data_IF_954677452238
#
_entry.id   IF_954677452238
#
_cell.length_a   1.000
_cell.length_b   1.000
_cell.length_c   1.000
_cell.angle_alpha   90.00
_cell.angle_beta   90.00
_cell.angle_gamma   90.00
#
_symmetry.space_group_name_H-M   'P 1'
#
loop_
_entity.id
_entity.type
_entity.pdbx_description
1 polymer ?
#
# COMPACT_ATOMS: atom_id res chain seq x y z
N UNK A 1 -0.55 50.56 6.91
CA UNK A 1 -0.21 49.32 7.87
C UNK A 1 -1.23 48.47 8.02
N UNK A 2 -2.32 48.07 7.17
CA UNK A 2 -3.08 47.11 7.15
C UNK A 2 -3.26 46.48 5.23
N UNK A 3 -2.40 45.77 5.15
CA UNK A 3 -2.31 44.70 4.02
C UNK A 3 -1.31 43.67 4.30
N UNK A 4 -1.00 42.82 5.45
CA UNK A 4 0.52 42.01 5.43
C UNK A 4 -0.61 41.05 6.43
N UNK A 5 -2.10 40.95 6.70
CA UNK A 5 -2.62 39.84 7.37
C UNK A 5 -3.64 39.14 7.04
N UNK A 6 -3.80 38.78 5.73
CA UNK A 6 -4.74 38.82 4.81
C UNK A 6 -3.98 37.69 3.95
N UNK A 7 -2.86 37.41 3.86
CA UNK A 7 -1.81 36.16 3.63
C UNK A 7 -1.60 35.34 4.34
N UNK A 8 -1.43 35.33 5.39
CA UNK A 8 -1.09 34.50 6.42
C UNK A 8 -1.86 33.08 7.19
N UNK A 9 -3.19 33.75 7.04
CA UNK A 9 -4.23 32.51 7.19
C UNK A 9 -4.75 31.65 6.16
N UNK A 10 -4.78 32.15 4.96
CA UNK A 10 -4.83 31.03 3.83
C UNK A 10 -3.76 29.80 3.27
N UNK A 11 -2.52 30.15 3.89
CA UNK A 11 -1.55 29.35 3.90
C UNK A 11 -1.80 28.61 4.68
N UNK A 12 -2.59 28.56 5.96
CA UNK A 12 -2.86 27.65 6.93
C UNK A 12 -3.78 27.00 7.01
N UNK A 13 -4.22 26.64 5.91
CA UNK A 13 -5.63 25.67 5.26
C UNK A 13 -4.91 24.57 4.43
N UNK A 14 -3.32 24.63 3.87
CA UNK A 14 -3.12 23.68 3.26
C UNK A 14 -2.73 22.65 4.36
N UNK A 15 -3.29 22.47 5.64
CA UNK A 15 -3.29 22.13 6.52
C UNK A 15 -3.60 20.75 7.07
N UNK A 16 -4.02 19.90 6.65
CA UNK A 16 -5.13 18.79 6.88
C UNK A 16 -4.54 17.17 6.20
N UNK A 17 -3.22 17.08 5.12
CA UNK A 17 -3.15 16.01 4.56
C UNK A 17 -1.98 15.35 4.90
N UNK A 18 -1.34 14.94 5.51
CA UNK A 18 0.02 13.73 5.40
C UNK A 18 -1.14 12.70 6.44
N UNK A 19 -2.33 12.31 6.88
CA UNK A 19 -3.13 11.77 7.72
C UNK A 19 -3.98 11.01 7.21
N UNK A 20 -3.23 9.72 6.89
CA UNK A 20 -3.61 8.37 6.93
C UNK A 20 -2.89 6.79 7.26
N UNK A 21 -1.50 7.12 6.87
CA UNK A 21 -0.86 5.73 7.33
C UNK A 21 0.17 6.17 8.52
N UNK A 22 -0.12 7.16 9.46
CA UNK A 22 0.92 6.96 10.44
C UNK A 22 -0.46 7.42 11.91
N UNK A 23 -1.97 7.57 11.34
CA UNK A 23 -2.50 7.91 12.98
C UNK A 23 -2.96 6.48 12.76
N UNK A 24 -2.97 5.03 12.78
CA UNK A 24 -3.14 3.45 13.14
C UNK A 24 -2.38 3.35 13.98
N UNK A 25 -0.16 3.96 14.07
CA UNK A 25 0.36 3.44 15.16
C UNK A 25 0.27 4.05 16.70
N UNK A 26 -0.63 5.00 16.82
CA UNK A 26 -0.83 6.09 17.69
C UNK A 26 -2.14 5.85 18.60
N UNK A 27 -2.93 4.63 18.32
CA UNK A 27 -4.19 5.27 18.67
C UNK A 27 -4.43 3.65 19.72
N UNK A 28 -3.24 2.70 19.82
CA UNK A 28 -3.65 1.71 20.99
C UNK A 28 -3.81 1.76 22.20
N UNK A 29 -4.95 3.19 22.57
CA UNK A 29 -5.58 3.15 24.07
C UNK A 29 -6.34 4.29 24.19
N UNK A 30 -7.09 4.67 22.78
CA UNK A 30 -8.14 5.45 23.01
C UNK A 30 -9.62 4.85 22.38
N UNK A 31 -10.89 5.15 23.17
CA UNK A 31 -11.99 4.25 22.60
C UNK A 31 -12.26 5.10 21.88
N UNK A 32 -12.54 5.09 20.30
CA UNK A 32 -13.37 6.09 19.53
C UNK A 32 -15.05 5.81 19.43
N UNK A 33 -15.33 6.21 20.43
CA UNK A 33 -16.91 6.65 20.94
C UNK A 33 -17.47 7.90 21.13
N UNK A 34 -16.69 9.16 20.71
CA UNK A 34 -17.18 10.32 20.53
C UNK A 34 -17.08 11.48 19.88
N UNK A 35 -18.44 11.60 19.64
CA UNK A 35 -19.12 12.67 18.66
C UNK A 35 -18.81 13.47 16.87
N UNK A 36 -19.76 13.55 16.46
CA UNK A 36 -19.90 13.91 14.98
C UNK A 36 -19.78 15.51 14.81
N UNK A 37 -19.20 16.35 15.95
CA UNK A 37 -18.58 17.51 15.66
C UNK A 37 -17.11 17.43 15.08
N UNK A 38 -16.57 16.59 15.37
CA UNK A 38 -15.02 16.70 15.00
C UNK A 38 -14.89 15.99 13.90
N UNK A 39 -15.43 15.05 13.17
CA UNK A 39 -16.10 14.76 11.95
C UNK A 39 -16.09 15.95 10.83
N UNK A 40 -17.28 16.64 11.23
CA UNK A 40 -17.56 18.01 10.33
C UNK A 40 -16.21 19.10 9.86
N UNK A 41 -15.55 19.53 11.13
CA UNK A 41 -14.30 20.03 11.00
C UNK A 41 -13.28 19.38 10.29
N UNK A 42 -13.02 18.29 10.56
CA UNK A 42 -11.99 17.46 9.71
C UNK A 42 -12.69 17.28 8.07
N UNK A 43 -13.61 17.31 7.63
CA UNK A 43 -14.13 17.42 6.30
C UNK A 43 -13.98 18.64 5.62
N UNK A 44 -14.65 19.52 6.53
CA UNK A 44 -14.40 21.11 5.38
C UNK A 44 -12.54 21.67 5.54
N UNK A 45 -12.11 21.22 6.34
CA UNK A 45 -10.69 21.28 5.69
C UNK A 45 -10.21 20.67 4.99
N UNK A 46 -10.75 19.48 4.92
CA UNK A 46 -9.95 18.14 3.34
C UNK A 46 -10.70 19.26 2.21
N UNK A 47 -11.95 19.32 2.23
CA UNK A 47 -12.62 20.17 0.71
C UNK A 47 -11.69 21.41 0.79
N UNK A 48 -11.32 22.31 1.74
CA UNK A 48 -10.83 23.31 1.00
C UNK A 48 -9.09 23.07 0.81
N UNK A 49 -8.88 21.95 1.20
CA UNK A 49 -7.18 21.20 1.27
C UNK A 49 -7.21 20.99 -0.63
N UNK A 50 -8.18 19.73 -1.24
CA UNK A 50 -8.25 19.48 -2.00
C UNK A 50 -8.24 20.72 -3.34
N UNK A 51 -9.53 21.21 -2.75
CA UNK A 51 -9.84 22.71 -3.86
C UNK A 51 -8.52 23.80 -3.88
N UNK A 52 -7.70 23.97 -3.07
CA UNK A 52 -6.32 24.54 -2.99
C UNK A 52 -5.36 23.93 -4.09
N UNK A 53 -4.96 22.45 -3.72
CA UNK A 53 -4.05 21.92 -4.60
C UNK A 53 -4.24 21.57 -5.63
N UNK A 54 -5.77 21.41 -6.21
CA UNK A 54 -6.23 21.80 -7.66
C UNK A 54 -5.94 22.93 -8.17
N UNK A 55 -6.20 23.98 -7.39
CA UNK A 55 -5.89 25.37 -8.17
C UNK A 55 -4.39 25.77 -8.45
N UNK A 56 -3.55 25.01 -7.66
CA UNK A 56 -2.05 25.32 -7.62
C UNK A 56 -1.59 23.96 -8.87
N UNK A 57 -2.02 23.21 -8.89
CA UNK A 57 -2.14 22.57 -9.99
C UNK A 57 -2.42 23.36 -11.43
N UNK A 58 -3.36 23.52 -11.45
CA UNK A 58 -3.96 23.96 -12.32
C UNK A 58 -3.50 25.46 -12.88
N UNK A 59 -2.58 26.27 -12.03
CA UNK A 59 -1.98 27.31 -11.82
C UNK A 59 -0.41 27.51 -12.36
N UNK A 60 -0.12 25.73 -12.55
CA UNK A 60 1.23 25.02 -12.87
C UNK A 60 2.24 26.16 -11.88
N UNK A 61 1.75 25.93 -10.80
CA UNK A 61 2.59 26.73 -9.64
C UNK A 61 3.94 25.61 -9.72
N UNK A 62 5.29 26.22 -9.76
CA UNK A 62 6.30 25.08 -9.35
C UNK A 62 5.85 24.26 -8.29
N UNK A 63 6.42 22.87 -8.70
CA UNK A 63 5.78 21.68 -7.96
C UNK A 63 7.09 21.81 -6.69
N UNK A 64 8.55 22.34 -6.94
CA UNK A 64 8.82 22.22 -5.91
C UNK A 64 8.16 23.58 -4.45
N UNK A 65 7.53 24.62 -5.07
CA UNK A 65 6.78 24.96 -4.01
C UNK A 65 6.07 24.53 -3.84
N UNK A 66 5.15 23.77 -3.65
CA UNK A 66 4.09 22.65 -3.31
C UNK A 66 5.18 21.72 -2.39
N UNK A 67 5.75 20.99 -2.62
CA UNK A 67 6.56 19.96 -2.36
C UNK A 67 7.35 20.68 -0.84
N UNK A 68 8.03 22.12 -0.77
CA UNK A 68 8.52 22.56 0.06
C UNK A 68 7.45 22.83 1.25
N UNK A 69 6.14 23.64 0.55
CA UNK A 69 5.33 24.19 1.38
C UNK A 69 4.47 22.80 2.44
N UNK A 70 4.52 21.72 1.49
CA UNK A 70 3.92 20.34 2.30
C UNK A 70 4.67 19.84 2.95
N UNK A 71 6.08 19.65 2.87
CA UNK A 71 7.13 19.44 3.84
C UNK A 71 6.49 20.07 5.22
N UNK A 72 7.22 21.92 5.17
CA UNK A 72 6.89 22.52 6.18
C UNK A 72 5.55 22.27 7.12
N UNK A 73 4.53 22.17 6.28
CA UNK A 73 3.19 22.05 6.86
C UNK A 73 3.54 20.38 8.00
N UNK A 74 4.15 19.75 7.09
CA UNK A 74 4.28 17.95 8.41
C UNK A 74 4.80 17.84 9.29
N UNK A 75 5.73 19.29 8.85
CA UNK A 75 7.11 18.91 10.28
C UNK A 75 6.67 19.90 11.37
N UNK A 76 5.88 21.10 10.68
CA UNK A 76 4.58 21.87 12.53
C UNK A 76 4.39 21.72 13.00
N UNK A 77 3.23 20.56 12.06
CA UNK A 77 1.86 19.81 12.47
C UNK A 77 2.47 18.61 13.42
N UNK A 78 3.55 18.16 13.25
CA UNK A 78 3.54 16.70 13.87
C UNK A 78 3.16 15.71 13.12
N UNK A 79 2.82 15.39 12.29
CA UNK A 79 2.40 14.54 11.98
C UNK A 79 2.75 13.24 11.39
N UNK A 80 4.00 13.44 11.32
CA UNK A 80 5.19 12.58 11.10
C UNK A 80 7.21 13.28 11.65
N UNK A 81 7.95 11.64 12.02
CA UNK A 81 8.68 12.73 11.99
C UNK A 81 9.60 13.56 10.97
N UNK A 82 10.29 14.53 11.17
CA UNK A 82 10.58 15.40 10.72
C UNK A 82 11.41 14.97 9.23
N UNK A 83 11.94 14.16 9.13
CA UNK A 83 12.69 12.99 8.81
C UNK A 83 11.83 12.15 7.40
N UNK A 84 11.03 11.97 8.30
CA UNK A 84 9.53 10.76 7.63
C UNK A 84 9.22 11.91 6.44
N UNK A 85 8.73 12.85 7.10
CA UNK A 85 8.15 14.23 6.50
C UNK A 85 8.84 14.60 5.07
N UNK A 86 10.34 14.82 5.39
CA UNK A 86 11.18 15.21 4.01
C UNK A 86 11.42 14.14 3.06
N UNK A 87 11.12 12.54 2.86
CA UNK A 87 11.47 11.37 2.10
C UNK A 87 9.74 11.46 1.74
N UNK A 88 8.90 11.12 2.65
CA UNK A 88 7.69 10.74 2.14
C UNK A 88 6.87 11.39 0.92
N UNK A 89 7.09 12.66 1.31
CA UNK A 89 6.46 13.62 0.36
C UNK A 89 7.07 14.18 -1.29
N UNK A 90 8.13 14.02 -1.04
CA UNK A 90 8.63 13.78 -2.55
C UNK A 90 8.50 12.08 -3.48
N UNK A 91 8.48 11.61 -2.50
CA UNK A 91 8.28 10.26 -3.01
C UNK A 91 6.67 10.00 -3.85
N UNK A 92 6.18 10.52 -2.92
CA UNK A 92 3.94 10.56 -3.53
C UNK A 92 4.06 11.96 -4.37
N UNK A 93 4.62 12.91 -4.53
CA UNK A 93 4.35 14.08 -5.25
C UNK A 93 3.89 14.34 -6.77
N UNK A 94 4.62 13.40 -7.35
CA UNK A 94 4.61 12.85 -8.89
C UNK A 94 3.46 12.31 -9.06
N UNK A 95 3.00 11.61 -8.48
CA UNK A 95 1.87 10.42 -8.63
C UNK A 95 0.14 11.45 -8.20
N UNK A 96 0.75 12.34 -6.75
CA UNK A 96 -0.62 12.73 -6.69
C UNK A 96 -0.67 14.19 -7.56
N UNK A 97 0.22 14.61 -8.16
CA UNK A 97 0.22 16.28 -8.61
C UNK A 97 -0.86 15.42 -9.89
N UNK A 98 -0.10 14.10 -10.78
CA UNK A 98 -0.97 13.76 -11.97
C UNK A 98 -2.43 13.62 -11.71
N UNK A 99 -2.69 12.65 -10.82
CA UNK A 99 -3.81 12.58 -9.95
C UNK A 99 -4.74 13.56 -10.33
N UNK A 100 -4.43 14.77 -9.21
CA UNK A 100 -5.40 15.46 -9.00
C UNK A 100 -5.22 16.42 -10.38
N UNK A 101 -4.42 16.59 -11.41
CA UNK A 101 -4.56 17.11 -12.60
C UNK A 101 -5.48 16.94 -13.49
N UNK A 102 -5.71 15.33 -13.88
CA UNK A 102 -6.26 14.09 -14.23
C UNK A 102 -7.77 13.91 -13.93
N UNK A 103 -8.10 13.59 -12.93
CA UNK A 103 -9.61 13.58 -11.58
C UNK A 103 -10.25 14.60 -11.68
N UNK A 104 -11.45 13.62 -12.28
CA UNK A 104 -12.46 14.21 -12.55
C UNK A 104 -13.90 14.51 -11.34
N UNK A 105 -13.08 13.88 -10.27
CA UNK A 105 -13.39 14.33 -8.80
C UNK A 105 -13.58 15.29 -8.57
N UNK A 106 -14.82 15.94 -7.50
CA UNK A 106 -15.05 17.03 -6.55
C UNK A 106 -13.74 17.15 -5.41
N UNK A 107 -13.65 17.85 -5.01
CA UNK A 107 -12.79 18.31 -4.03
C UNK A 107 -14.02 17.55 -2.87
N UNK A 108 -14.88 17.64 -2.85
CA UNK A 108 -15.86 16.77 -1.72
C UNK A 108 -15.78 15.11 -2.09
N UNK A 109 -16.03 14.90 -2.96
CA UNK A 109 -15.87 13.42 -3.33
C UNK A 109 -14.32 12.75 -3.08
N UNK A 110 -13.64 13.74 -3.33
CA UNK A 110 -11.70 13.09 -2.66
C UNK A 110 -11.78 13.28 -1.95
N UNK A 111 -12.28 14.01 -0.56
CA UNK A 111 -12.49 13.91 0.83
C UNK A 111 -13.38 12.87 1.32
N UNK A 112 -14.44 12.76 0.77
CA UNK A 112 -15.18 11.45 1.36
C UNK A 112 -14.36 10.24 1.15
N UNK A 113 -13.71 9.99 -0.27
CA UNK A 113 -12.83 8.77 -0.39
C UNK A 113 -11.70 8.22 1.06
N UNK A 114 -11.38 9.38 1.71
CA UNK A 114 -10.15 9.32 2.53
C UNK A 114 -10.58 9.21 3.53
N UNK A 115 -11.79 10.45 3.92
CA UNK A 115 -12.44 10.71 5.23
C UNK A 115 -13.59 9.89 5.93
N UNK A 116 -13.81 8.86 4.69
CA UNK A 116 -15.18 8.27 4.73
C UNK A 116 -16.54 8.92 4.47
N UNK A 117 -17.84 8.46 4.61
CA UNK A 117 -18.58 8.77 4.21
C UNK A 117 -19.66 10.00 5.02
N UNK A 118 -18.52 10.19 6.04
CA UNK A 118 -19.10 11.72 7.17
C UNK A 118 -18.77 12.66 6.52
N UNK A 119 -17.97 12.51 5.44
CA UNK A 119 -17.53 14.05 4.99
C UNK A 119 -18.09 14.23 3.96
N UNK A 120 -18.76 13.00 3.01
CA UNK A 120 -19.13 13.45 2.16
C UNK A 120 -19.48 12.23 0.89
N UNK A 121 -20.47 12.05 0.12
CA UNK A 121 -20.84 10.66 -1.13
C UNK A 121 -18.66 10.97 -1.52
N UNK A 122 -18.85 9.64 -1.43
CA UNK A 122 -17.42 8.91 -1.53
C UNK A 122 -17.89 8.89 -3.22
N UNK A 123 -17.04 9.60 -4.01
CA UNK A 123 -16.84 8.90 -5.25
C UNK A 123 -16.61 7.62 -5.13
N UNK A 124 -17.94 7.03 -5.11
CA UNK A 124 -18.16 5.00 -5.19
C UNK A 124 -18.93 4.71 -7.01
N UNK A 125 -17.32 4.89 -7.56
CA UNK A 125 -18.43 4.31 -8.88
C UNK A 125 -19.11 2.72 -8.88
N UNK A 126 -19.10 2.32 -7.75
CA UNK A 126 -20.13 1.22 -7.26
C UNK A 126 -21.80 1.48 -6.86
N UNK A 127 -21.60 2.84 -6.73
CA UNK A 127 -23.07 3.81 -6.23
C UNK A 127 -23.51 4.69 -7.84
N UNK A 128 -22.50 4.52 -8.52
CA UNK A 128 -22.92 4.74 -10.12
C UNK A 128 -23.35 3.30 -10.57
N UNK A 129 -24.28 2.62 -10.22
CA UNK A 129 -24.47 1.46 -10.39
C UNK A 129 -23.83 0.51 -12.09
N UNK A 130 -23.28 0.00 -11.75
CA UNK A 130 -22.06 -0.45 -13.20
C UNK A 130 -22.65 -1.93 -12.97
N UNK A 131 -23.14 -2.38 -13.82
CA UNK A 131 -24.33 -3.84 -13.84
C UNK A 131 -23.03 -4.86 -14.73
N UNK A 132 -22.13 -5.94 -14.37
CA UNK A 132 -22.09 -6.83 -15.17
C UNK A 132 -22.59 -7.69 -15.69
N UNK A 133 -23.47 -7.91 -17.06
CA UNK A 133 -23.94 -8.46 -17.50
C UNK A 133 -23.53 -10.19 -16.98
N UNK A 134 -24.10 -10.75 -16.59
CA UNK A 134 -23.62 -12.44 -16.56
C UNK A 134 -24.87 -13.44 -17.36
N UNK A 135 -23.71 -13.53 -18.64
CA UNK A 135 -24.07 -14.45 -19.51
C UNK A 135 -24.83 -15.60 -19.20
N UNK A 136 -25.74 -16.17 -19.85
CA UNK A 136 -26.05 -17.49 -19.63
C UNK A 136 -26.90 -17.48 -18.26
N UNK A 137 -27.38 -17.02 -17.71
CA UNK A 137 -28.38 -17.49 -16.24
C UNK A 137 -27.76 -18.18 -15.16
N UNK A 138 -28.67 -18.12 -14.17
CA UNK A 138 -28.41 -18.83 -13.22
C UNK A 138 -28.54 -20.48 -13.34
N UNK A 139 -27.58 -21.33 -13.76
CA UNK A 139 -27.89 -22.91 -14.00
C UNK A 139 -28.87 -23.31 -12.40
N UNK A 140 -29.79 -24.30 -12.73
CA UNK A 140 -30.45 -25.09 -11.53
C UNK A 140 -29.36 -25.52 -10.69
N UNK A 141 -29.83 -25.47 -9.89
CA UNK A 141 -28.73 -25.63 -8.32
C UNK A 141 -29.27 -27.10 -8.34
N UNK A 142 -27.74 -27.86 -8.59
CA UNK A 142 -27.15 -29.42 -8.55
C UNK A 142 -26.98 -29.17 -6.84
N UNK A 143 -27.77 -30.48 -5.90
CA UNK A 143 -27.60 -30.87 -4.70
C UNK A 143 -26.02 -30.91 -4.78
N UNK A 144 -25.52 -30.85 -3.78
CA UNK A 144 -24.00 -30.87 -3.83
C UNK A 144 -23.87 -32.07 -3.15
N UNK A 145 -23.17 -33.40 -3.72
CA UNK A 145 -23.00 -34.27 -3.34
C UNK A 145 -21.08 -34.39 -3.09
N UNK A 146 -21.02 -34.68 -1.88
CA UNK A 146 -19.37 -34.52 -1.58
C UNK A 146 -19.00 -35.76 -2.56
N UNK A 147 -17.99 -35.07 -3.27
CA UNK A 147 -17.26 -36.40 -4.02
C UNK A 147 -16.45 -37.49 -2.99
N UNK A 148 -16.13 -38.68 -3.48
CA UNK A 148 -15.27 -39.59 -2.75
C UNK A 148 -14.05 -39.08 -3.15
N UNK A 149 -13.46 -38.65 -1.62
CA UNK A 149 -11.87 -38.59 -1.52
C UNK A 149 -11.45 -39.43 -1.99
N UNK A 150 -10.75 -39.43 -2.92
CA UNK A 150 -9.80 -40.67 -3.11
C UNK A 150 -8.05 -39.62 -3.16
N UNK A 151 -8.36 -38.83 -3.67
CA UNK A 151 -7.01 -37.79 -3.32
C UNK A 151 -7.16 -36.12 -2.42
N UNK A 152 -6.72 -36.26 -2.02
CA UNK A 152 -6.40 -34.62 -0.77
C UNK A 152 -5.03 -34.13 -1.21
N UNK A 153 -5.39 -32.40 -1.81
CA UNK A 153 -3.90 -32.10 -2.43
C UNK A 153 -3.81 -31.27 -0.76
N UNK A 154 -2.71 -30.87 -0.77
CA UNK A 154 -2.36 -29.57 0.40
C UNK A 154 -1.85 -28.52 -0.62
N UNK A 155 -1.70 -27.37 -0.38
CA UNK A 155 -1.54 -26.36 -0.91
C UNK A 155 -1.10 -25.04 -0.07
N UNK A 156 0.44 -25.27 -0.22
CA UNK A 156 1.06 -23.95 0.50
C UNK A 156 0.61 -22.56 0.25
N UNK A 157 0.44 -21.93 1.37
CA UNK A 157 -0.14 -20.48 1.22
C UNK A 157 0.45 -19.64 2.25
N UNK A 158 1.69 -18.20 0.98
CA UNK A 158 2.07 -17.75 1.72
C UNK A 158 1.64 -16.55 1.52
N UNK A 159 1.26 -15.13 1.90
CA UNK A 159 1.30 -14.15 2.38
C UNK A 159 2.03 -13.06 3.25
N UNK A 160 2.48 -11.74 2.68
CA UNK A 160 2.80 -10.80 3.71
C UNK A 160 4.43 -11.29 3.49
N UNK A 161 5.51 -11.45 3.35
CA UNK A 161 6.50 -11.69 3.78
C UNK A 161 7.18 -10.33 4.69
N UNK A 162 6.91 -9.38 3.38
CA UNK A 162 7.80 -7.61 4.44
C UNK A 162 9.16 -7.90 4.21
N UNK A 163 9.82 -8.35 3.22
CA UNK A 163 11.33 -8.07 3.25
C UNK A 163 11.57 -6.73 3.69
N UNK A 164 12.32 -6.71 4.23
CA UNK A 164 13.17 -5.47 5.14
C UNK A 164 14.78 -5.59 4.75
N UNK A 165 15.33 -4.92 3.72
CA UNK A 165 16.37 -5.33 3.16
C UNK A 165 17.36 -4.17 3.77
N UNK A 166 16.82 -3.92 4.67
CA UNK A 166 17.66 -2.78 6.16
C UNK A 166 17.75 -3.24 7.29
N UNK A 167 16.84 -4.38 7.70
CA UNK A 167 16.60 -4.62 8.63
C UNK A 167 18.00 -5.23 9.46
N UNK A 168 18.14 -4.43 10.88
CA UNK A 168 19.47 -4.40 11.46
C UNK A 168 19.24 -4.92 12.74
N UNK A 169 19.44 -5.94 13.52
CA UNK A 169 19.60 -6.30 14.66
C UNK A 169 20.17 -5.86 15.81
N UNK A 170 20.30 -5.56 17.04
CA UNK A 170 20.19 -4.53 18.17
C UNK A 170 19.55 -3.34 17.81
N UNK A 171 19.21 -3.05 16.32
CA UNK A 171 18.46 -1.11 16.75
C UNK A 171 17.45 -1.03 17.16
N UNK A 172 16.83 0.29 17.31
CA UNK A 172 15.47 0.44 17.90
C UNK A 172 14.47 -0.24 17.65
N UNK A 173 14.48 -1.18 18.22
CA UNK A 173 12.38 -1.73 17.72
C UNK A 173 11.55 -0.91 18.11
N UNK A 174 11.28 -0.16 18.74
CA UNK A 174 10.26 1.01 18.95
C UNK A 174 10.89 2.17 19.12
N UNK A 175 10.38 2.85 17.81
CA UNK A 175 10.62 4.52 17.24
C UNK A 175 9.39 5.23 17.25
N UNK A 176 9.87 6.45 16.88
CA UNK A 176 8.37 7.65 16.38
C UNK A 176 8.68 7.75 14.96
N UNK A 177 9.04 6.46 13.97
CA UNK A 177 8.72 6.36 12.71
C UNK A 177 7.98 5.12 12.50
N UNK A 178 7.25 5.48 11.21
CA UNK A 178 6.30 4.31 10.68
C UNK A 178 6.81 2.35 10.94
N UNK A 179 8.13 2.57 10.53
CA UNK A 179 8.83 1.32 10.46
C UNK A 179 10.04 1.46 10.95
N UNK A 180 10.31 0.82 12.45
CA UNK A 180 12.18 0.27 13.26
C UNK A 180 12.81 -0.56 12.62
N UNK A 181 13.32 -0.82 13.28
CA UNK A 181 15.00 -1.94 13.75
C UNK A 181 15.65 -1.91 12.31
N UNK A 182 15.83 -0.41 11.43
CA UNK A 182 16.52 -0.24 10.74
C UNK A 182 17.05 1.01 10.27
N UNK A 183 18.30 1.10 9.95
CA UNK A 183 19.14 2.62 9.87
C UNK A 183 18.18 3.93 9.76
N UNK A 184 18.00 5.34 9.86
CA UNK A 184 18.83 5.27 10.50
C UNK A 184 18.89 5.80 12.45
N UNK A 185 17.99 4.74 12.76
CA UNK A 185 17.94 4.80 14.20
C UNK A 185 18.87 4.10 14.58
N UNK A 186 19.52 4.17 16.29
CA UNK A 186 20.61 3.70 17.13
C UNK A 186 20.40 2.80 17.46
N UNK A 187 20.90 2.33 18.05
CA UNK A 187 20.92 1.19 18.93
C UNK A 187 19.73 1.02 20.21
N UNK A 188 19.18 0.05 20.16
CA UNK A 188 18.09 -0.17 20.72
C UNK A 188 18.82 -0.22 22.74
N UNK A 189 18.32 -0.26 23.45
CA UNK A 189 18.24 -0.09 25.07
C UNK A 189 17.95 -2.28 25.42
N UNK A 190 18.48 -2.74 26.64
CA UNK A 190 17.71 -3.62 27.41
C UNK A 190 16.80 -4.51 26.27
N UNK A 191 15.97 -3.68 26.76
CA UNK A 191 14.19 -4.31 26.43
C UNK A 191 13.76 -3.56 24.92
N UNK A 192 14.32 -2.84 24.21
CA UNK A 192 14.37 -2.24 22.87
C UNK A 192 15.11 -2.38 21.84
N UNK A 193 15.43 -3.58 21.23
CA UNK A 193 16.61 -4.08 20.89
C UNK A 193 16.01 -4.77 19.59
N UNK A 194 16.27 -4.36 18.46
CA UNK A 194 15.76 -5.78 17.37
C UNK A 194 16.65 -7.03 17.92
N UNK A 195 15.53 -7.99 17.45
CA UNK A 195 16.06 -9.29 17.64
C UNK A 195 16.48 -9.85 16.73
N UNK A 196 17.45 -10.93 16.33
CA UNK A 196 18.27 -11.29 15.18
C UNK A 196 17.17 -11.96 14.24
N UNK A 197 16.21 -12.40 14.54
CA UNK A 197 15.34 -12.92 13.53
C UNK A 197 13.41 -12.26 13.29
N UNK A 198 13.98 -10.91 13.74
CA UNK A 198 12.51 -10.33 13.72
C UNK A 198 12.71 -9.81 15.26
N UNK A 199 11.42 -8.82 15.32
CA UNK A 199 10.77 -7.86 16.72
C UNK A 199 9.10 -7.75 16.13
N UNK A 200 8.57 -7.97 16.82
CA UNK A 200 7.16 -8.16 16.30
C UNK A 200 6.08 -6.35 16.16
N UNK A 201 7.31 -5.42 16.01
CA UNK A 201 6.91 -3.87 15.63
C UNK A 201 7.79 -3.68 14.47
N UNK A 202 8.50 -4.41 13.84
CA UNK A 202 8.92 -4.33 12.31
C UNK A 202 8.86 -5.68 11.42
N UNK A 203 9.16 -5.45 10.15
CA UNK A 203 9.15 -6.29 9.06
C UNK A 203 10.35 -7.01 9.09
N UNK A 204 10.46 -8.07 8.72
CA UNK A 204 11.53 -9.40 8.69
C UNK A 204 12.77 -9.11 8.14
N UNK A 205 13.92 -9.72 8.86
CA UNK A 205 15.20 -9.84 8.24
C UNK A 205 14.91 -11.21 6.59
N UNK A 206 16.13 -10.95 5.77
CA UNK A 206 16.31 -11.80 5.16
C UNK A 206 16.56 -13.00 6.06
N UNK A 207 17.49 -13.56 7.12
CA UNK A 207 17.44 -14.61 7.46
C UNK A 207 16.11 -15.63 7.76
N UNK A 208 14.95 -14.73 8.23
CA UNK A 208 13.94 -15.10 8.65
C UNK A 208 13.05 -15.91 7.36
N UNK A 209 13.15 -15.16 6.34
CA UNK A 209 12.56 -15.58 4.65
C UNK A 209 13.45 -16.75 4.44
N UNK A 210 14.87 -17.29 4.70
CA UNK A 210 15.45 -18.19 4.34
C UNK A 210 15.56 -18.99 5.29
N UNK A 211 15.16 -18.70 7.10
CA UNK A 211 14.76 -20.07 7.74
C UNK A 211 13.49 -20.80 7.29
N UNK A 212 12.52 -19.87 6.72
CA UNK A 212 10.99 -20.29 6.42
C UNK A 212 11.43 -20.98 4.77
N UNK A 213 12.11 -20.92 3.87
CA UNK A 213 12.81 -21.34 2.65
C UNK A 213 13.02 -22.92 3.47
N UNK A 214 14.49 -23.19 3.86
CA UNK A 214 15.16 -23.90 4.28
C UNK A 214 13.98 -25.08 4.81
N UNK A 215 13.15 -24.34 5.95
CA UNK A 215 12.20 -25.70 6.43
C UNK A 215 10.99 -25.82 5.05
N UNK A 216 10.73 -24.95 4.10
CA UNK A 216 9.61 -25.44 3.28
C UNK A 216 10.70 -25.76 1.92
N UNK A 217 11.57 -26.45 1.83
CA UNK A 217 12.53 -27.58 1.25
C UNK A 217 12.36 -28.55 1.89
N UNK A 218 13.12 -28.70 3.48
CA UNK A 218 12.80 -29.87 4.06
C UNK A 218 11.33 -30.44 4.18
N UNK A 219 10.14 -30.33 3.72
CA UNK A 219 8.97 -30.17 4.20
C UNK A 219 8.16 -30.06 2.85
N UNK A 220 8.47 -30.18 1.76
CA UNK A 220 8.48 -29.60 0.24
C UNK A 220 7.21 -30.71 -0.20
N UNK A 221 7.63 -32.23 0.16
CA UNK A 221 6.29 -33.42 0.32
C UNK A 221 5.64 -33.27 0.89
N UNK A 222 5.08 -32.54 1.57
CA UNK A 222 3.87 -31.87 2.48
C UNK A 222 2.85 -30.97 1.24
N UNK A 223 3.20 -30.77 0.10
CA UNK A 223 2.40 -29.84 -0.43
C UNK A 223 2.42 -29.95 -1.57
N UNK A 224 1.71 -29.80 -2.87
CA UNK A 224 1.52 -30.17 -4.20
C UNK A 224 2.20 -28.64 -4.95
N UNK A 225 1.40 -27.77 -4.59
CA UNK A 225 1.79 -26.36 -5.47
C UNK A 225 2.03 -24.79 -4.29
N UNK A 226 2.40 -23.94 -4.52
CA UNK A 226 2.21 -22.64 -4.14
C UNK A 226 0.87 -21.53 -4.20
N UNK A 227 0.44 -20.92 -3.51
CA UNK A 227 0.17 -19.48 -3.32
C UNK A 227 0.81 -18.66 -2.65
N UNK A 228 1.10 -17.57 -3.41
CA UNK A 228 1.57 -15.91 -3.15
C UNK A 228 1.12 -15.11 -3.26
N UNK A 229 0.14 -14.58 -2.24
CA UNK A 229 -0.89 -13.55 -2.37
C UNK A 229 -0.06 -11.96 -2.14
N UNK A 230 1.36 -11.70 -2.27
CA UNK A 230 1.70 -10.69 -2.35
C UNK A 230 2.41 -9.93 -1.45
N UNK A 231 2.69 -9.16 -1.45
CA UNK A 231 2.70 -7.51 -0.41
C UNK A 231 4.57 -8.59 0.22
N UNK A 232 5.76 -8.44 -0.14
CA UNK A 232 6.97 -8.61 -0.90
C UNK A 232 7.53 -7.68 -0.04
N UNK A 233 7.23 -6.34 -0.08
CA UNK A 233 8.60 -4.87 0.36
C UNK A 233 7.85 -4.55 1.33
N UNK A 234 8.87 -4.33 2.26
CA UNK A 234 8.88 -3.79 3.76
C UNK A 234 7.92 -2.59 3.53
N UNK A 235 7.48 -1.95 4.83
CA UNK A 235 6.54 -0.85 5.39
C UNK A 235 7.29 0.56 5.15
N UNK A 236 8.42 0.72 4.23
CA UNK A 236 9.52 1.42 3.90
C UNK A 236 8.94 2.71 2.97
N UNK A 237 7.44 3.17 2.60
CA UNK A 237 6.95 3.47 1.87
C UNK A 237 7.54 5.04 1.80
N UNK A 238 8.79 5.66 2.49
CA UNK A 238 9.19 6.92 2.40
C UNK A 238 10.48 7.10 1.71
N UNK A 239 10.48 5.68 1.49
CA UNK A 239 12.15 5.20 0.80
C UNK A 239 12.08 4.39 -0.28
N UNK A 240 11.22 4.28 -1.04
CA UNK A 240 11.11 2.95 -1.89
C UNK A 240 11.73 3.05 -3.51
N UNK A 241 11.76 2.90 -4.45
CA UNK A 241 12.19 2.73 -5.99
C UNK A 241 11.54 1.88 -6.68
N UNK A 242 11.31 1.93 -7.81
CA UNK A 242 10.46 0.74 -8.43
C UNK A 242 12.05 -0.17 -8.97
N UNK A 243 13.09 0.21 -8.95
CA UNK A 243 13.88 -0.70 -9.30
C UNK A 243 14.12 -1.42 -7.64
N UNK A 244 14.06 -0.96 -6.68
CA UNK A 244 14.28 -1.65 -5.15
C UNK A 244 12.88 -2.62 -5.12
N UNK A 245 11.51 -2.06 -5.50
CA UNK A 245 10.55 -3.09 -5.63
C UNK A 245 10.78 -4.42 -7.02
N UNK A 246 11.47 -4.14 -7.79
CA UNK A 246 11.87 -5.06 -8.57
C UNK A 246 12.80 -6.10 -8.07
N UNK A 247 13.76 -5.72 -7.67
CA UNK A 247 15.00 -6.44 -6.99
C UNK A 247 13.86 -7.45 -5.87
N UNK A 248 13.41 -6.79 -4.92
CA UNK A 248 12.89 -7.48 -3.70
C UNK A 248 12.00 -8.45 -4.36
N UNK A 249 10.86 -8.41 -5.60
CA UNK A 249 10.38 -9.20 -6.18
C UNK A 249 11.32 -10.50 -7.09
N UNK A 250 12.35 -10.29 -7.52
CA UNK A 250 13.27 -10.63 -8.24
C UNK A 250 13.80 -11.69 -7.19
N UNK A 251 14.24 -10.66 -5.97
CA UNK A 251 15.45 -11.48 -4.78
C UNK A 251 14.09 -12.74 -4.22
N UNK A 252 12.91 -12.32 -3.95
CA UNK A 252 12.07 -13.20 -3.45
C UNK A 252 12.03 -14.84 -4.61
N UNK A 253 11.35 -14.30 -5.60
CA UNK A 253 11.30 -15.85 -7.18
C UNK A 253 12.64 -16.58 -6.95
N UNK A 254 13.83 -16.07 -6.94
CA UNK A 254 14.97 -16.71 -6.82
C UNK A 254 15.28 -17.19 -5.57
N UNK A 255 14.65 -17.12 -4.73
CA UNK A 255 14.65 -17.62 -3.19
C UNK A 255 13.53 -19.17 -3.38
N UNK A 256 12.47 -18.53 -4.40
CA UNK A 256 11.42 -19.89 -4.18
C UNK A 256 11.98 -20.71 -5.73
N UNK A 257 12.33 -20.59 -6.36
CA UNK A 257 13.15 -21.09 -7.62
C UNK A 257 14.40 -22.07 -6.96
N UNK A 258 15.10 -21.72 -6.13
CA UNK A 258 16.15 -22.12 -5.56
C UNK A 258 15.62 -23.15 -3.99
N UNK A 259 14.83 -23.09 -3.91
CA UNK A 259 14.55 -24.10 -2.27
C UNK A 259 13.25 -24.99 -2.75
N UNK A 260 12.69 -24.78 -3.73
CA UNK A 260 11.12 -25.12 -4.09
C UNK A 260 10.91 -25.64 -5.70
N UNK A 261 12.48 -26.00 -6.34
CA UNK A 261 12.23 -25.44 -8.05
C UNK A 261 11.31 -26.45 -8.56
N UNK A 262 10.46 -27.23 -8.08
CA UNK A 262 9.41 -28.46 -8.54
C UNK A 262 8.66 -28.18 -8.26
N UNK A 263 7.73 -26.98 -7.01
CA UNK A 263 6.60 -26.56 -6.74
C UNK A 263 6.32 -25.39 -7.71
N UNK A 264 5.32 -25.51 -8.63
CA UNK A 264 4.08 -24.40 -9.12
C UNK A 264 4.29 -23.27 -8.19
N UNK A 265 4.16 -22.21 -8.38
CA UNK A 265 3.81 -20.68 -7.54
C UNK A 265 3.12 -20.34 -8.43
N UNK A 266 1.63 -19.90 -7.78
CA UNK A 266 0.91 -18.77 -8.25
C UNK A 266 0.89 -17.69 -6.81
N UNK A 267 1.33 -16.59 -8.28
CA UNK A 267 1.24 -15.20 -7.91
C UNK A 267 0.26 -14.27 -7.67
N UNK A 268 -0.11 -13.32 -6.64
CA UNK A 268 -0.61 -12.34 -7.05
C UNK A 268 -0.02 -11.15 -6.25
N UNK A 269 -0.46 -9.78 -6.82
CA UNK A 269 0.04 -8.54 -6.51
C UNK A 269 -0.78 -8.08 -5.72
N UNK A 270 -0.14 -7.77 -3.94
CA UNK A 270 -0.33 -6.80 -2.85
C UNK A 270 -0.44 -5.76 -3.36
N UNK A 271 -0.93 -4.58 -2.21
CA UNK A 271 -0.69 -2.96 -2.52
C UNK A 271 0.74 -2.63 -2.31
N UNK A 272 1.90 -3.86 -1.25
CA UNK A 272 3.12 -3.13 -1.10
C UNK A 272 3.82 -3.25 -2.60
N UNK A 273 3.67 -3.76 -4.00
CA UNK A 273 4.70 -3.99 -5.06
C UNK A 273 4.97 -3.13 -5.68
N UNK A 274 3.73 -1.88 -5.60
CA UNK A 274 4.03 -0.77 -6.39
C UNK A 274 5.10 0.31 -5.34
N UNK A 275 5.13 0.97 -6.79
CA UNK A 275 6.20 2.44 -5.79
C UNK A 275 5.62 3.58 -6.58
N UNK A 276 4.74 4.85 -5.88
CA UNK A 276 4.13 4.55 -4.56
C UNK A 276 4.04 3.32 -3.82
N UNK A 277 3.70 2.99 -2.65
CA UNK A 277 2.51 2.22 -2.36
C UNK A 277 1.01 2.25 -2.49
N UNK A 278 0.43 0.99 -3.02
CA UNK A 278 -0.67 1.40 -3.42
C UNK A 278 -1.06 2.18 -5.11
N UNK A 279 -0.29 2.46 -5.72
CA UNK A 279 -0.27 3.22 -6.46
C UNK A 279 -0.43 1.94 -8.35
N UNK A 280 -1.55 1.93 -8.12
CA UNK A 280 -1.84 0.53 -9.30
C UNK A 280 -2.74 1.54 -10.83
N UNK A 281 -1.97 2.47 -11.07
CA UNK A 281 -2.88 2.98 -12.33
C UNK A 281 -3.41 2.21 -13.05
N UNK A 282 -4.66 2.00 -13.25
CA UNK A 282 -5.40 1.29 -14.73
C UNK A 282 -4.65 1.37 -15.99
N UNK A 283 -4.76 0.05 -17.00
CA UNK A 283 -4.47 0.23 -18.23
C UNK A 283 -4.74 1.35 -19.18
N UNK A 284 -5.51 2.43 -18.94
CA UNK A 284 -5.87 3.44 -19.65
C UNK A 284 -4.47 4.57 -19.33
N UNK A 285 -3.73 4.61 -18.44
CA UNK A 285 -2.84 5.15 -17.71
C UNK A 285 -1.58 4.78 -18.75
N UNK A 286 -1.05 5.48 -19.20
CA UNK A 286 0.41 4.93 -20.07
C UNK A 286 1.46 5.65 -19.76
N UNK A 287 3.04 5.32 -20.46
CA UNK A 287 4.09 5.68 -20.29
C UNK A 287 4.78 6.46 -19.08
N UNK A 288 5.63 6.60 -18.67
CA UNK A 288 6.30 7.01 -17.32
C UNK A 288 5.53 6.43 -16.10
N UNK A 289 4.01 7.10 -16.23
CA UNK A 289 3.15 6.94 -14.87
C UNK A 289 2.35 5.98 -14.82
N UNK A 290 2.46 4.66 -15.98
CA UNK A 290 1.47 3.06 -15.85
C UNK A 290 2.74 2.53 -15.00
N UNK A 291 2.22 1.64 -14.54
CA UNK A 291 2.54 0.04 -13.56
C UNK A 291 3.32 -0.83 -14.46
N UNK A 292 3.52 -0.26 -16.15
CA UNK A 292 3.89 -1.85 -16.73
C UNK A 292 6.00 -2.17 -16.23
N UNK A 293 6.28 -1.37 -15.40
CA UNK A 293 7.52 -1.67 -15.08
C UNK A 293 7.94 -2.69 -14.43
N UNK A 294 6.44 -2.95 -13.18
CA UNK A 294 5.96 -4.12 -12.43
C UNK A 294 5.83 -5.34 -13.07
N UNK A 295 4.75 -4.99 -13.58
CA UNK A 295 4.08 -6.32 -14.72
C UNK A 295 5.13 -6.81 -15.94
N UNK A 296 6.14 -5.86 -16.22
CA UNK A 296 6.90 -6.47 -17.47
C UNK A 296 7.88 -7.37 -16.53
N UNK A 297 8.31 -7.04 -15.21
CA UNK A 297 9.59 -7.61 -14.39
C UNK A 297 8.58 -8.77 -14.12
N UNK A 298 7.25 -9.15 -13.92
CA UNK A 298 6.53 -10.20 -13.30
C UNK A 298 6.33 -11.32 -14.43
N UNK A 299 6.41 -10.67 -16.12
CA UNK A 299 5.94 -11.24 -17.02
C UNK A 299 4.73 -11.40 -17.20
N UNK A 300 3.50 -10.78 -16.72
CA UNK A 300 2.20 -10.45 -16.32
C UNK A 300 1.78 -9.18 -16.88
N UNK A 301 0.55 -9.70 -17.89
CA UNK A 301 -0.49 -8.56 -18.32
C UNK A 301 -1.87 -8.41 -17.54
N UNK A 302 -1.66 -7.00 -16.60
CA UNK A 302 -2.30 -6.46 -16.08
C UNK A 302 -2.44 -6.59 -14.80
N UNK A 303 -1.72 -7.89 -14.18
CA UNK A 303 -1.88 -7.56 -12.63
C UNK A 303 -2.62 -8.86 -12.30
N UNK A 304 -3.51 -9.74 -13.01
CA UNK A 304 -4.05 -10.62 -12.69
C UNK A 304 -4.33 -11.59 -13.78
N UNK A 305 -4.83 -12.92 -13.45
CA UNK A 305 -4.58 -13.97 -14.63
C UNK A 305 -5.33 -15.46 -14.00
N UNK A 306 -5.58 -16.04 -14.97
CA UNK A 306 -6.71 -17.25 -14.82
C UNK A 306 -6.02 -18.56 -15.58
N UNK A 307 -5.47 -19.80 -14.90
CA UNK A 307 -5.21 -20.89 -14.76
C UNK A 307 -5.73 -22.14 -14.95
N UNK A 308 -5.43 -23.40 -16.06
CA UNK A 308 -5.87 -24.76 -15.53
C UNK A 308 -5.22 -25.50 -14.65
N UNK A 309 -5.54 -25.70 -13.72
CA UNK A 309 -4.00 -26.65 -13.17
C UNK A 309 -4.58 -27.64 -12.67
N UNK A 310 -4.27 -28.97 -12.33
CA UNK A 310 -4.54 -30.63 -11.46
C UNK A 310 -6.38 -30.20 -11.87
N UNK A 311 -6.80 -30.25 -12.87
CA UNK A 311 -8.18 -29.89 -13.17
C UNK A 311 -9.02 -29.33 -12.15
N UNK A 312 -8.46 -28.26 -12.00
CA UNK A 312 -9.33 -26.88 -11.29
C UNK A 312 -8.79 -25.78 -11.70
N UNK A 313 -9.45 -24.46 -12.10
CA UNK A 313 -9.41 -23.40 -12.59
C UNK A 313 -8.98 -22.48 -11.37
N UNK A 314 -7.63 -21.86 -10.93
CA UNK A 314 -7.08 -21.11 -10.20
C UNK A 314 -7.12 -19.95 -11.37
N UNK A 315 -7.64 -18.87 -10.15
CA UNK A 315 -7.99 -17.42 -10.83
C UNK A 315 -7.08 -16.63 -9.59
N UNK A 316 -6.04 -15.72 -9.85
CA UNK A 316 -5.52 -14.30 -9.47
C UNK A 316 -6.06 -13.05 -10.03
N UNK A 317 -6.56 -12.55 -8.62
CA UNK A 317 -7.08 -10.99 -9.15
C UNK A 317 -6.15 -10.02 -8.62
N UNK A 318 -6.15 -8.72 -9.41
CA UNK A 318 -5.68 -7.60 -9.08
C UNK A 318 -6.69 -7.14 -8.41
N UNK A 319 -6.62 -7.13 -6.92
CA UNK A 319 -7.69 -6.24 -5.89
C UNK A 319 -6.92 -4.96 -5.51
N UNK A 320 -5.85 -4.57 -5.86
CA UNK A 320 -5.38 -3.20 -5.93
C UNK A 320 -6.57 -2.22 -6.84
N UNK A 321 -7.21 -2.37 -7.72
CA UNK A 321 -8.79 -1.57 -8.23
C UNK A 321 -9.82 -1.62 -7.64
N UNK A 322 -9.59 -2.54 -6.64
CA UNK A 322 -10.76 -2.13 -5.41
C UNK A 322 -10.41 -1.52 -4.33
N UNK A 323 -9.06 -1.40 -4.05
CA UNK A 323 -8.17 -1.13 -3.00
C UNK A 323 -8.68 0.81 -2.99
N UNK A 324 -8.89 0.90 -1.30
CA UNK A 324 -9.49 2.73 -1.50
C UNK A 324 -8.34 3.82 -1.33
N UNK A 325 -7.34 2.80 -1.29
CA UNK A 325 -5.94 3.65 -1.13
C UNK A 325 -5.02 3.51 -2.75
N UNK A 326 -5.38 3.26 -3.73
CA UNK A 326 -4.98 3.49 -5.27
C UNK A 326 -5.81 4.61 -5.40
#
# INVERSE_FOLDING_TARGET
>A
MKKKWFSFVFLCLALLYVTRPVLLASLKGMDLSKSDLDSSILCDTCIGLVTTVRKLAKLHVSQELIEKAAIEYCEKSGLADERICKLIIPEFKDEVLYVFDHTALSSREICGTILNDKCGSTYDPFNQQWNVTIPGGKPPIKPYHPPKVNITNRILHISDIHWDPQYTPGLRAQCDEPLCCRPPLPNGGPNNSAGAWGDARCDIPLQTVVNLMEHLSATQDQFEWIYMTGDLPAHNDWSQTRSGQVDIFNKMIDLFDQYLPNKPMFYSFGNHESDPVNSFPPNYITGSNSISWLYDAAADNGGFYSVDYNGIRIISLQTNYCNKQN
#
